data_IF_233296331525
#
_entry.id   IF_233296331525
#
_cell.length_a   1.000
_cell.length_b   1.000
_cell.length_c   1.000
_cell.angle_alpha   90.00
_cell.angle_beta   90.00
_cell.angle_gamma   90.00
#
_symmetry.space_group_name_H-M   'P 1'
#
loop_
_entity.id
_entity.type
_entity.pdbx_description
1 polymer ?
#
# COMPACT_ATOMS: atom_id res chain seq x y z
N UNK A 1 -3.01 7.01 15.07
CA UNK A 1 -4.08 5.87 14.99
C UNK A 1 -5.50 6.63 14.74
N UNK A 2 -6.33 6.23 13.37
CA UNK A 2 -7.47 6.87 12.84
C UNK A 2 -8.52 6.46 14.16
N UNK A 3 -8.88 7.29 14.89
CA UNK A 3 -9.53 7.18 15.84
C UNK A 3 -11.24 6.83 15.59
N UNK A 4 -11.66 7.14 14.29
CA UNK A 4 -12.64 7.11 13.93
C UNK A 4 -13.17 5.74 13.52
N UNK A 5 -14.39 5.11 13.72
CA UNK A 5 -15.05 4.23 13.38
C UNK A 5 -15.44 4.25 11.88
N UNK A 6 -15.15 3.64 10.75
CA UNK A 6 -15.55 4.23 9.45
C UNK A 6 -16.87 4.47 9.42
N UNK A 7 -16.90 5.40 8.94
CA UNK A 7 -18.32 5.86 8.47
C UNK A 7 -19.36 5.14 8.36
N UNK A 8 -20.87 4.88 9.06
CA UNK A 8 -21.78 4.12 7.93
C UNK A 8 -21.66 4.93 6.52
N UNK A 9 -21.71 3.96 5.57
CA UNK A 9 -21.65 4.11 4.61
C UNK A 9 -21.73 2.95 3.07
N UNK A 10 -21.90 3.21 2.15
CA UNK A 10 -22.28 2.19 1.44
C UNK A 10 -20.70 1.45 0.65
N UNK A 11 -19.99 2.00 0.57
CA UNK A 11 -18.89 1.79 0.03
C UNK A 11 -17.60 2.51 1.16
N UNK A 12 -16.71 1.43 1.40
CA UNK A 12 -15.29 2.00 2.12
C UNK A 12 -14.37 1.35 0.87
N UNK A 13 -13.39 2.22 1.16
CA UNK A 13 -12.33 2.18 0.48
C UNK A 13 -11.27 2.59 1.67
N UNK A 14 -10.19 1.25 1.82
CA UNK A 14 -8.95 1.34 2.81
C UNK A 14 -8.21 0.89 2.07
N UNK A 15 -6.60 1.35 2.79
CA UNK A 15 -5.24 1.08 2.38
C UNK A 15 -4.73 0.82 3.47
N UNK A 16 -4.34 -0.96 3.17
CA UNK A 16 -3.31 -1.72 4.13
C UNK A 16 -2.01 -2.28 3.28
N UNK A 17 -0.80 -1.32 3.68
CA UNK A 17 -0.64 -0.04 5.14
C UNK A 17 -1.56 1.00 4.40
N UNK A 18 -1.56 2.01 5.09
CA UNK A 18 -2.05 3.28 5.12
C UNK A 18 -1.10 3.46 4.03
N UNK A 19 -1.03 4.42 3.27
CA UNK A 19 -0.26 5.29 2.46
C UNK A 19 -0.79 6.59 2.22
N UNK A 20 -0.15 8.16 3.36
CA UNK A 20 0.78 8.24 3.62
C UNK A 20 1.38 7.50 4.59
N UNK A 21 0.71 7.15 5.63
CA UNK A 21 1.07 7.38 6.90
C UNK A 21 2.03 5.74 7.56
N UNK A 22 1.63 4.91 6.47
CA UNK A 22 2.44 3.56 6.80
C UNK A 22 1.47 2.72 7.89
N UNK A 23 0.53 3.05 8.44
CA UNK A 23 0.12 2.36 9.47
C UNK A 23 -0.52 0.80 8.78
N UNK A 24 -0.24 0.07 9.54
CA UNK A 24 -0.63 -1.55 9.23
C UNK A 24 -1.78 -1.40 10.55
N UNK A 25 -2.72 -1.94 9.72
CA UNK A 25 -4.37 -2.19 10.35
C UNK A 25 -4.42 -3.91 10.70
N UNK A 26 -4.76 -4.19 11.60
CA UNK A 26 -5.38 -5.63 12.41
C UNK A 26 -6.79 -5.98 11.09
N UNK A 27 -6.01 -7.92 10.88
CA UNK A 27 -6.92 -8.22 10.32
C UNK A 27 -8.63 -8.24 10.85
N UNK A 28 -8.70 -8.27 12.07
CA UNK A 28 -10.06 -8.10 12.84
C UNK A 28 -10.32 -6.54 13.01
N UNK A 29 -9.49 -5.48 12.15
CA UNK A 29 -9.75 -4.42 12.77
C UNK A 29 -10.68 -4.12 10.82
N UNK A 30 -10.38 -4.90 9.64
CA UNK A 30 -10.92 -4.78 8.73
C UNK A 30 -11.89 -5.52 8.02
N UNK A 31 -11.98 -6.67 9.28
CA UNK A 31 -13.26 -7.75 8.75
C UNK A 31 -14.84 -6.85 9.55
N UNK A 32 -14.28 -6.10 10.73
CA UNK A 32 -15.14 -5.35 11.45
C UNK A 32 -16.27 -4.45 10.14
N UNK A 33 -15.51 -4.17 8.70
CA UNK A 33 -16.04 -3.26 8.12
C UNK A 33 -16.99 -3.77 7.31
N UNK A 34 -16.69 -5.21 7.17
CA UNK A 34 -17.60 -6.04 6.29
C UNK A 34 -18.96 -6.10 6.54
N UNK A 35 -19.15 -5.84 7.88
CA UNK A 35 -20.49 -6.08 8.39
C UNK A 35 -21.25 -4.41 8.54
N UNK A 36 -20.66 -3.37 8.10
CA UNK A 36 -20.74 -1.97 8.22
C UNK A 36 -21.05 -1.27 6.67
N UNK A 37 -21.10 -2.01 5.33
CA UNK A 37 -20.50 -1.48 4.51
C UNK A 37 -21.01 -2.21 3.01
N UNK A 38 -22.25 -1.93 2.32
CA UNK A 38 -22.17 -2.97 1.28
C UNK A 38 -21.07 -3.58 0.36
N UNK A 39 -19.54 -2.53 0.20
CA UNK A 39 -19.36 -2.82 -0.62
C UNK A 39 -17.14 -2.41 0.69
N UNK A 40 -16.26 -3.53 0.48
CA UNK A 40 -15.44 -2.96 1.25
C UNK A 40 -14.23 -3.10 0.10
N UNK A 41 -13.23 -2.18 0.02
CA UNK A 41 -11.92 -2.25 -1.26
C UNK A 41 -11.15 -2.16 -0.19
N UNK A 42 -10.18 -3.11 0.13
CA UNK A 42 -9.34 -3.31 0.78
C UNK A 42 -7.97 -3.09 -0.43
N UNK A 43 -7.60 -1.95 -0.70
CA UNK A 43 -6.03 -1.69 -0.85
C UNK A 43 -4.54 -2.46 -0.17
N UNK A 44 -4.09 -3.42 -0.88
CA UNK A 44 -3.01 -4.14 -0.46
C UNK A 44 -1.93 -3.83 -1.08
N UNK A 45 -1.74 -2.29 -2.24
CA UNK A 45 -0.53 -2.69 -2.97
C UNK A 45 0.51 -3.07 -2.56
N UNK A 46 0.42 -2.54 -1.43
CA UNK A 46 1.94 -2.57 -0.24
C UNK A 46 2.06 -3.66 0.98
N UNK A 47 1.46 -4.29 1.00
CA UNK A 47 1.54 -5.39 2.39
C UNK A 47 2.07 -6.70 1.66
N UNK A 48 2.58 -6.83 0.58
CA UNK A 48 3.55 -8.03 0.37
C UNK A 48 5.09 -7.36 0.74
N UNK A 49 5.18 -6.05 0.80
CA UNK A 49 6.54 -5.82 1.23
C UNK A 49 6.69 -5.27 2.79
N UNK A 50 5.47 -6.12 3.46
CA UNK A 50 5.42 -5.87 4.77
C UNK A 50 6.08 -7.16 5.82
N UNK A 51 6.81 -7.15 6.43
CA UNK A 51 7.11 -8.40 6.81
C UNK A 51 6.03 -9.37 7.51
N UNK A 52 5.80 -10.19 7.84
CA UNK A 52 4.53 -11.12 8.48
C UNK A 52 3.12 -10.60 7.82
N UNK A 53 3.11 -9.35 6.36
CA UNK A 53 1.70 -8.74 6.45
C UNK A 53 0.64 -9.69 5.44
N UNK A 54 1.12 -10.73 5.57
CA UNK A 54 -0.07 -11.97 4.81
C UNK A 54 -0.98 -12.27 5.82
N UNK A 55 -0.38 -12.27 6.91
CA UNK A 55 -1.30 -12.28 8.24
C UNK A 55 -2.62 -10.99 8.44
N UNK A 56 -2.18 -10.08 7.81
CA UNK A 56 -2.93 -8.84 8.17
C UNK A 56 -3.98 -9.10 7.01
N UNK A 57 -3.51 -9.54 5.59
CA UNK A 57 -4.76 -10.03 4.51
C UNK A 57 -5.57 -10.02 4.44
N UNK A 58 -6.45 -9.45 3.88
CA UNK A 58 -8.14 -9.83 3.63
C UNK A 58 -8.21 -11.08 2.45
N UNK A 59 -7.49 -11.24 1.41
CA UNK A 59 -7.70 -11.96 0.63
C UNK A 59 -8.25 -13.38 1.21
N UNK A 60 -8.23 -13.83 2.06
CA UNK A 60 -8.78 -15.12 3.24
C UNK A 60 -10.71 -15.11 3.25
N UNK A 61 -10.51 -14.06 3.27
CA UNK A 61 -11.58 -14.33 3.86
C UNK A 61 -12.42 -13.58 2.68
N UNK A 62 -12.43 -13.23 0.91
CA UNK A 62 -13.01 -13.09 -0.05
C UNK A 62 -14.28 -14.24 -0.20
N UNK A 63 -13.62 -15.58 -0.17
CA UNK A 63 -14.98 -16.57 -0.98
C UNK A 63 -15.78 -16.44 0.14
N UNK A 64 -16.06 -15.87 1.59
CA UNK A 64 -16.92 -15.84 2.36
C UNK A 64 -17.79 -14.52 2.18
N UNK A 65 -17.33 -13.41 1.87
CA UNK A 65 -17.54 -11.84 2.06
C UNK A 65 -17.78 -11.85 0.14
N UNK A 66 -19.09 -11.17 0.27
CA UNK A 66 -19.48 -11.10 -1.83
C UNK A 66 -19.10 -9.45 -1.74
N UNK A 67 -19.02 -8.67 -0.83
CA UNK A 67 -18.68 -7.45 -0.75
C UNK A 67 -17.54 -6.55 -0.65
N UNK A 68 -16.84 -7.90 -0.58
CA UNK A 68 -15.21 -7.65 -0.40
C UNK A 68 -14.39 -7.90 -1.71
N UNK A 69 -13.42 -6.40 -2.30
CA UNK A 69 -12.74 -6.52 -3.15
C UNK A 69 -11.08 -6.29 -2.74
N UNK A 70 -10.24 -6.74 -2.56
CA UNK A 70 -8.57 -6.87 -2.44
C UNK A 70 -8.53 -6.56 -3.57
N UNK A 71 -7.16 -5.36 -3.57
CA UNK A 71 -6.45 -4.63 -4.98
C UNK A 71 -4.99 -5.23 -4.25
N UNK A 72 -4.20 -5.60 -5.33
CA UNK A 72 -2.78 -5.83 -5.31
C UNK A 72 -1.96 -5.02 -6.22
N UNK A 73 -1.10 -4.25 -6.31
CA UNK A 73 -0.14 -4.52 -7.21
C UNK A 73 0.99 -5.08 -7.14
N UNK A 74 1.70 -5.31 -8.37
CA UNK A 74 2.76 -6.04 -9.24
C UNK A 74 4.14 -4.79 -8.98
N UNK A 75 3.46 -3.28 -9.42
CA UNK A 75 4.53 -2.13 -9.37
C UNK A 75 5.66 -1.98 -8.12
N UNK A 76 5.05 -2.35 -6.84
CA UNK A 76 5.75 -1.98 -5.16
C UNK A 76 6.60 -3.34 -5.34
N UNK A 77 6.37 -4.54 -5.39
CA UNK A 77 7.04 -5.45 -5.03
C UNK A 77 8.51 -5.65 -5.73
N UNK A 78 8.13 -5.60 -7.04
CA UNK A 78 8.87 -5.30 -8.33
C UNK A 78 9.77 -4.59 -8.66
N UNK A 79 9.30 -3.13 -7.78
CA UNK A 79 9.91 -1.95 -8.81
C UNK A 79 9.60 -1.48 -10.06
N UNK A 80 8.33 -1.88 -10.75
CA UNK A 80 8.21 -1.96 -11.91
C UNK A 80 7.04 -0.66 -11.86
N UNK A 81 6.83 0.65 -12.18
CA UNK A 81 6.14 1.40 -11.87
C UNK A 81 5.58 1.76 -13.40
N UNK A 82 6.42 2.06 -14.46
CA UNK A 82 6.59 1.73 -15.58
C UNK A 82 5.52 0.75 -16.25
N UNK A 83 5.32 -0.67 -15.75
CA UNK A 83 4.40 -1.60 -16.33
C UNK A 83 2.66 -1.41 -16.20
N UNK A 84 1.94 -0.53 -15.17
CA UNK A 84 1.08 -0.38 -15.04
C UNK A 84 0.08 -1.56 -14.71
N UNK A 85 0.68 -2.47 -13.95
CA UNK A 85 -0.03 -3.61 -13.96
C UNK A 85 -0.67 -4.27 -12.09
N UNK A 86 -1.72 -4.79 -11.80
CA UNK A 86 -1.94 -4.82 -10.59
C UNK A 86 -3.42 -5.67 -10.99
N UNK A 87 -3.74 -6.32 -9.91
CA UNK A 87 -4.89 -7.35 -9.66
C UNK A 87 -6.07 -7.11 -8.70
N UNK A 88 -7.22 -7.53 -8.80
CA UNK A 88 -8.33 -7.19 -8.05
C UNK A 88 -8.42 -8.88 -7.89
N UNK A 89 -9.01 -8.82 -6.24
CA UNK A 89 -9.45 -10.32 -5.93
C UNK A 89 -10.83 -10.21 -5.44
N UNK A 90 -11.97 -10.83 -5.96
CA UNK A 90 -13.33 -10.75 -5.64
C UNK A 90 -14.22 -11.72 -5.90
N UNK A 91 -15.28 -12.11 -5.39
CA UNK A 91 -16.66 -13.08 -5.46
C UNK A 91 -16.48 -12.98 -7.16
N UNK A 92 -16.38 -14.36 -8.10
CA UNK A 92 -16.16 -14.27 -9.63
C UNK A 92 -17.69 -13.65 -10.10
N UNK A 93 -18.89 -13.33 -9.89
CA UNK A 93 -19.55 -12.91 -10.33
C UNK A 93 -19.89 -11.14 -10.07
N UNK A 94 -18.94 -10.82 -8.75
CA UNK A 94 -18.45 -9.15 -8.88
C UNK A 94 -17.33 -8.80 -10.44
N UNK A 95 -16.45 -9.63 -10.34
CA UNK A 95 -15.39 -9.68 -11.30
C UNK A 95 -16.27 -9.75 -12.39
N UNK A 96 -17.44 -10.74 -12.75
CA UNK A 96 -18.11 -11.02 -14.33
C UNK A 96 -18.68 -9.47 -14.55
N UNK A 97 -19.58 -8.89 -13.91
CA UNK A 97 -19.80 -7.90 -13.76
C UNK A 97 -18.85 -6.44 -14.12
N UNK A 98 -17.82 -6.49 -13.27
CA UNK A 98 -16.82 -5.35 -13.77
C UNK A 98 -15.81 -5.27 -15.01
N UNK A 99 -15.89 -6.68 -15.61
CA UNK A 99 -14.96 -6.96 -16.69
C UNK A 99 -16.01 -6.22 -17.94
N UNK A 100 -17.13 -5.94 -17.89
CA UNK A 100 -17.82 -5.52 -18.70
C UNK A 100 -17.46 -3.97 -19.00
N UNK A 101 -17.18 -3.36 -18.08
CA UNK A 101 -16.69 -1.85 -18.06
C UNK A 101 -14.99 -1.66 -18.26
N UNK A 102 -14.21 -2.73 -18.40
CA UNK A 102 -13.27 -2.94 -18.43
C UNK A 102 -12.84 -2.48 -20.26
N UNK A 103 -11.68 -1.88 -20.27
CA UNK A 103 -10.93 -1.73 -21.56
C UNK A 103 -10.74 -2.97 -22.72
N UNK A 104 -10.65 -3.23 -23.25
CA UNK A 104 -10.24 -4.49 -24.60
C UNK A 104 -8.95 -4.45 -24.01
N UNK A 105 -8.41 -4.17 -23.93
CA UNK A 105 -6.53 -4.28 -23.96
C UNK A 105 -6.13 -3.66 -22.78
N UNK A 106 -7.01 -4.05 -21.49
CA UNK A 106 -5.90 -3.24 -19.92
C UNK A 106 -4.84 -3.69 -19.74
N UNK A 107 -3.94 -4.64 -20.26
CA UNK A 107 -2.72 -4.87 -20.17
C UNK A 107 -1.69 -5.00 -21.00
N UNK A 108 -0.72 -3.97 -21.17
CA UNK A 108 0.44 -4.32 -22.13
C UNK A 108 0.67 -5.70 -21.92
N UNK A 109 1.58 -6.36 -23.81
CA UNK A 109 1.36 -7.42 -23.27
C UNK A 109 3.66 -7.63 -22.72
N UNK A 110 4.24 -6.89 -22.49
CA UNK A 110 5.26 -6.71 -21.67
C UNK A 110 4.88 -7.02 -20.14
N UNK A 111 3.52 -6.05 -19.97
CA UNK A 111 3.44 -6.45 -18.21
C UNK A 111 2.64 -7.69 -17.97
N UNK A 112 1.77 -8.18 -19.18
CA UNK A 112 1.33 -9.61 -19.07
C UNK A 112 2.26 -10.75 -19.47
N UNK A 113 3.57 -10.76 -19.98
CA UNK A 113 4.88 -11.78 -20.37
C UNK A 113 5.35 -11.90 -18.76
N UNK A 114 5.72 -10.06 -18.35
CA UNK A 114 6.41 -10.62 -17.03
C UNK A 114 5.45 -10.91 -15.60
N UNK A 115 4.41 -10.61 -15.62
CA UNK A 115 3.84 -11.04 -14.55
C UNK A 115 3.62 -12.63 -14.62
N UNK A 116 3.37 -13.47 -15.98
CA UNK A 116 3.16 -14.77 -16.20
C UNK A 116 4.89 -15.18 -15.40
N UNK A 117 5.68 -14.68 -16.27
CA UNK A 117 7.02 -15.02 -15.42
C UNK A 117 7.35 -15.08 -13.82
N UNK A 118 6.70 -14.19 -13.27
CA UNK A 118 6.74 -13.95 -11.78
C UNK A 118 5.82 -14.55 -10.92
N UNK A 119 4.82 -14.66 -11.21
CA UNK A 119 3.52 -15.31 -10.48
C UNK A 119 3.62 -16.68 -11.25
N UNK A 120 4.16 -17.17 -12.37
CA UNK A 120 3.95 -18.67 -12.58
C UNK A 120 4.98 -19.41 -11.94
N UNK A 121 6.26 -18.76 -10.99
CA UNK A 121 6.77 -19.87 -10.20
C UNK A 121 6.91 -19.08 -8.77
N UNK A 122 5.81 -19.91 -8.18
CA UNK A 122 5.42 -20.06 -6.75
C UNK A 122 6.75 -19.77 -5.79
N UNK A 123 7.92 -20.69 -5.99
CA UNK A 123 8.93 -20.93 -4.87
C UNK A 123 9.69 -19.56 -5.39
N UNK A 124 10.03 -18.77 -6.84
CA UNK A 124 10.93 -18.41 -6.89
C UNK A 124 10.03 -16.56 -6.27
N UNK A 125 8.87 -16.43 -6.67
CA UNK A 125 7.97 -15.28 -5.87
C UNK A 125 8.33 -15.19 -4.42
N UNK A 126 8.09 -16.47 -3.87
CA UNK A 126 7.94 -16.23 -2.03
C UNK A 126 9.75 -15.77 -1.70
N UNK A 127 10.49 -16.48 -2.50
CA UNK A 127 11.83 -16.07 -2.18
C UNK A 127 12.04 -14.63 -2.15
N UNK A 128 11.53 -14.09 -3.34
CA UNK A 128 11.46 -12.34 -3.57
C UNK A 128 10.86 -11.92 -2.58
N UNK A 129 9.63 -12.16 -2.44
CA UNK A 129 9.31 -12.02 -1.09
C UNK A 129 9.88 -11.52 0.11
N UNK A 130 10.52 -12.44 0.30
CA UNK A 130 11.14 -12.62 1.76
C UNK A 130 12.28 -11.66 1.23
N UNK A 131 12.75 -11.36 0.41
CA UNK A 131 14.26 -10.95 0.53
C UNK A 131 13.97 -9.58 0.56
N UNK A 132 12.81 -9.05 -0.18
CA UNK A 132 12.36 -7.39 -0.07
C UNK A 132 11.66 -7.29 1.36
N UNK A 133 10.46 -8.19 1.92
CA UNK A 133 10.53 -8.02 3.11
C UNK A 133 11.28 -7.67 4.46
N UNK A 134 12.35 -8.53 3.76
CA UNK A 134 13.57 -8.50 5.33
C UNK A 134 14.63 -7.06 4.74
N UNK A 135 14.63 -6.34 3.78
CA UNK A 135 15.03 -5.07 3.17
C UNK A 135 14.55 -4.08 3.57
N UNK A 136 12.61 -4.18 3.76
CA UNK A 136 12.14 -3.40 4.30
C UNK A 136 12.17 -2.96 5.63
N UNK A 137 12.33 -4.08 6.21
CA UNK A 137 11.79 -4.18 7.88
C UNK A 137 13.53 -3.38 8.01
N UNK A 138 14.79 -3.96 7.81
CA UNK A 138 16.10 -3.12 8.06
C UNK A 138 16.59 -1.63 7.95
N UNK A 139 16.48 -1.59 6.61
CA UNK A 139 15.96 0.01 6.26
C UNK A 139 15.42 0.83 6.42
N UNK A 140 14.09 0.16 6.99
CA UNK A 140 12.51 1.60 7.04
C UNK A 140 13.37 1.74 8.70
N UNK A 141 14.09 0.82 9.88
CA UNK A 141 14.15 0.27 10.93
C UNK A 141 15.96 1.56 11.07
N UNK A 142 16.65 1.52 10.04
CA UNK A 142 18.07 1.95 10.08
C UNK A 142 17.55 3.89 9.54
N UNK A 143 16.43 3.96 8.70
CA UNK A 143 16.50 5.32 8.34
C UNK A 143 15.39 6.18 9.49
N UNK A 144 14.52 5.63 10.02
CA UNK A 144 13.62 5.69 11.34
C UNK A 144 14.31 6.00 12.25
N UNK A 145 15.40 5.01 12.45
CA UNK A 145 16.44 5.97 13.90
C UNK A 145 17.02 7.23 13.27
N UNK A 146 18.03 7.23 12.01
CA UNK A 146 18.59 7.96 12.18
C UNK A 146 18.23 9.64 11.61
N UNK A 147 16.67 9.13 10.94
CA UNK A 147 16.04 10.52 11.16
C UNK A 147 15.34 11.38 12.30
N UNK A 148 15.00 10.25 13.41
CA UNK A 148 14.98 10.78 14.68
C UNK A 148 16.11 11.16 15.24
N UNK A 149 17.35 11.13 15.35
CA UNK A 149 18.29 12.01 15.37
C UNK A 149 18.50 13.47 15.25
N UNK A 150 17.94 13.61 13.91
CA UNK A 150 17.73 15.12 13.57
C UNK A 150 17.07 15.98 14.73
N UNK A 151 17.19 17.25 14.64
CA UNK A 151 16.57 18.25 15.39
C UNK A 151 15.32 18.27 14.78
N UNK A 152 14.38 18.60 15.09
CA UNK A 152 13.28 19.10 14.96
C UNK A 152 12.51 18.10 14.12
N UNK A 153 12.85 17.24 13.65
CA UNK A 153 11.84 15.84 12.72
C UNK A 153 11.53 14.72 13.38
N UNK A 154 10.71 14.36 13.53
CA UNK A 154 9.95 12.98 14.05
C UNK A 154 9.58 12.24 12.94
N UNK A 155 10.14 11.12 12.44
CA UNK A 155 9.89 10.26 11.65
C UNK A 155 8.63 9.38 12.34
N UNK A 156 7.14 9.12 11.63
CA UNK A 156 6.12 8.38 12.14
C UNK A 156 6.50 6.91 11.89
N UNK A 157 5.92 5.91 12.52
CA UNK A 157 6.23 4.31 12.72
C UNK A 157 5.76 3.89 10.80
N UNK A 158 6.06 3.33 10.53
CA UNK A 158 6.09 2.48 9.14
C UNK A 158 5.77 0.77 8.86
N UNK A 159 4.76 0.28 8.79
CA UNK A 159 4.98 -1.11 8.33
C UNK A 159 5.40 -1.58 6.64
N UNK A 160 5.21 -0.12 5.97
CA UNK A 160 5.38 0.31 4.68
C UNK A 160 6.99 0.55 4.05
N UNK A 161 7.54 0.54 2.87
CA UNK A 161 8.38 0.75 2.61
C UNK A 161 9.20 2.31 2.29
N UNK A 162 8.27 3.06 3.02
CA UNK A 162 8.52 4.74 3.38
C UNK A 162 7.96 4.80 4.48
N UNK A 163 8.12 6.26 4.99
CA UNK A 163 8.22 6.93 6.28
C UNK A 163 7.61 8.62 5.36
N UNK A 164 6.52 8.55 7.18
CA UNK A 164 6.08 9.89 6.83
C UNK A 164 6.74 10.64 8.03
N UNK A 165 7.18 12.10 7.67
CA UNK A 165 8.00 12.74 8.71
C UNK A 165 7.53 13.56 9.13
N UNK A 166 7.22 14.20 10.36
CA UNK A 166 6.63 15.60 10.44
C UNK A 166 7.94 16.64 11.04
N UNK A 167 7.91 17.70 10.95
CA UNK A 167 8.57 18.98 11.93
C UNK A 167 7.98 19.85 12.68
N UNK A 168 8.96 20.39 13.50
CA UNK A 168 8.73 21.66 14.65
C UNK A 168 8.15 22.82 13.88
N UNK A 169 8.72 23.13 12.51
CA UNK A 169 8.23 23.88 11.62
C UNK A 169 8.41 23.76 10.03
N UNK A 170 7.82 24.17 9.18
CA UNK A 170 8.03 23.60 7.63
C UNK A 170 8.96 23.39 7.41
N UNK A 171 8.85 21.59 6.80
CA UNK A 171 9.62 21.43 6.23
C UNK A 171 9.86 21.85 4.50
N UNK A 172 8.94 22.51 3.90
CA UNK A 172 8.99 23.02 2.31
C UNK A 172 10.71 23.38 2.00
N UNK A 173 11.14 24.09 2.94
CA UNK A 173 12.89 25.02 3.02
C UNK A 173 13.68 23.13 2.58
N UNK A 174 13.68 22.39 3.37
CA UNK A 174 14.16 21.59 3.36
C UNK A 174 14.49 20.38 1.95
N UNK A 175 12.89 20.45 1.87
CA UNK A 175 12.52 19.82 0.04
C UNK A 175 12.93 20.55 -0.36
N UNK A 176 12.94 21.64 -0.89
CA UNK A 176 13.62 22.45 -2.06
C UNK A 176 15.06 22.26 -1.65
N UNK A 177 15.92 22.16 -0.59
CA UNK A 177 17.17 22.24 -1.00
C UNK A 177 17.66 20.78 -1.51
N UNK A 178 16.91 19.71 -1.15
CA UNK A 178 17.36 18.30 -1.23
C UNK A 178 16.87 18.02 -2.29
N UNK A 179 16.04 18.56 -3.46
CA UNK A 179 15.66 18.72 -4.64
C UNK A 179 16.24 19.61 -5.11
N UNK A 180 17.08 20.35 -4.77
CA UNK A 180 17.84 21.38 -5.88
C UNK A 180 19.32 21.06 -5.45
N UNK A 181 19.53 20.94 -4.26
CA UNK A 181 21.23 20.62 -4.44
C UNK A 181 21.84 19.56 -4.12
N UNK A 182 20.64 18.17 -4.10
CA UNK A 182 21.01 16.79 -4.07
C UNK A 182 20.33 16.14 -5.02
N UNK A 183 19.24 16.81 -5.47
CA UNK A 183 18.38 15.64 -6.91
C UNK A 183 17.46 14.67 -5.90
N UNK A 184 17.46 15.27 -4.80
CA UNK A 184 16.36 13.69 -3.50
C UNK A 184 14.98 14.81 -3.65
N UNK A 185 14.12 14.25 -4.28
CA UNK A 185 13.00 14.43 -4.68
C UNK A 185 11.84 14.07 -3.11
N UNK A 186 11.55 14.41 -2.25
CA UNK A 186 10.15 14.37 -1.16
C UNK A 186 8.97 14.83 -1.70
N UNK A 187 7.99 13.51 -1.39
CA UNK A 187 6.95 13.72 -1.35
C UNK A 187 6.37 14.66 -0.39
N UNK A 188 5.58 15.85 -0.99
CA UNK A 188 4.74 16.89 -0.68
C UNK A 188 3.52 17.13 -0.27
N UNK A 189 2.81 15.85 1.41
CA UNK A 189 1.93 15.91 2.26
C UNK A 189 1.04 16.57 2.33
N UNK A 190 1.18 18.23 1.93
CA UNK A 190 0.37 18.85 2.73
C UNK A 190 -1.02 18.88 1.53
N UNK A 191 -1.11 18.40 0.29
CA UNK A 191 -2.34 17.36 -0.34
C UNK A 191 -3.14 16.86 0.57
N UNK A 192 -2.87 15.94 1.33
CA UNK A 192 -3.48 14.84 2.39
C UNK A 192 -4.19 15.77 3.35
N UNK A 193 -5.52 15.59 3.57
CA UNK A 193 -6.39 16.02 4.21
C UNK A 193 -5.91 15.74 5.49
N UNK A 194 -5.46 16.92 6.67
CA UNK A 194 -5.24 16.54 8.09
C UNK A 194 -3.42 16.73 8.44
N UNK A 195 -2.66 16.58 7.01
CA UNK A 195 -1.10 16.26 7.17
C UNK A 195 -0.77 17.99 6.39
N UNK A 196 -1.42 18.93 6.26
CA UNK A 196 -1.16 20.05 5.72
C UNK A 196 -0.26 21.12 6.49
N UNK A 197 -0.30 21.15 7.67
CA UNK A 197 0.06 21.97 8.62
C UNK A 197 1.88 21.56 9.57
#
# INVERSE_FOLDING_TARGET
PLRHPPLEGSVAWVCNPHNPTGQLWSLASLEAMLDRHDLVICDEAFLPLVPEGKHQSMIGLVSKNPNLVVIRSLTKLFGAAALRVGYAIAQPDRLKRWQRWRDPWPVNGIAAALTEQWLGRPGRYKRWCSRVQRWTASQGAWMQHELARLPGITPMPSAGNFLLISGRRSLVPLREALEHDHRILLRDCRSFKGLGE
#
